data_IF_777199628815
#
_entry.id   IF_777199628815
#
_cell.length_a   1.000
_cell.length_b   1.000
_cell.length_c   1.000
_cell.angle_alpha   90.00
_cell.angle_beta   90.00
_cell.angle_gamma   90.00
#
_symmetry.space_group_name_H-M   'P 1'
#
loop_
_entity.id
_entity.type
_entity.pdbx_description
1 polymer ?
#
# COMPACT_ATOMS: atom_id res chain seq x y z
N UNK A 1 -17.03 -15.03 16.45
CA UNK A 1 -15.85 -14.43 16.83
C UNK A 1 -15.63 -13.29 15.45
N UNK A 2 -14.23 -12.69 16.77
CA UNK A 2 -14.06 -11.31 16.39
C UNK A 2 -12.54 -11.34 15.62
N UNK A 3 -12.87 -10.68 14.58
CA UNK A 3 -11.71 -10.85 13.54
C UNK A 3 -11.03 -9.44 14.04
N UNK A 4 -9.35 -9.53 13.69
CA UNK A 4 -8.68 -8.62 13.84
C UNK A 4 -8.74 -7.66 13.28
N UNK A 5 -8.51 -5.92 13.74
CA UNK A 5 -8.54 -4.86 12.79
C UNK A 5 -7.48 -4.80 12.33
N UNK A 6 -7.33 -4.21 11.10
CA UNK A 6 -6.43 -3.80 10.01
C UNK A 6 -6.36 -2.52 9.78
N UNK A 7 -5.33 -1.94 9.81
CA UNK A 7 -5.00 -0.55 9.02
C UNK A 7 -4.23 -1.00 7.79
N UNK A 8 -4.53 -1.01 6.80
CA UNK A 8 -4.16 -0.90 5.32
C UNK A 8 -3.78 0.31 4.62
N UNK A 9 -2.43 0.46 3.80
CA UNK A 9 -1.98 1.50 3.39
C UNK A 9 -1.01 0.92 2.45
N UNK A 10 -1.46 1.33 1.16
CA UNK A 10 -1.37 1.17 -0.41
C UNK A 10 -0.80 2.25 -0.87
N UNK A 11 0.72 2.07 -1.40
CA UNK A 11 1.80 2.92 -2.36
C UNK A 11 1.40 2.43 -3.66
N UNK A 12 0.20 3.34 -4.03
CA UNK A 12 -0.22 3.28 -5.47
C UNK A 12 0.58 3.13 -6.53
N UNK A 13 1.49 4.37 -6.07
CA UNK A 13 2.72 4.23 -7.36
C UNK A 13 3.64 3.35 -8.08
N UNK A 14 4.14 2.58 -6.48
CA UNK A 14 4.89 1.98 -6.25
C UNK A 14 3.89 0.45 -7.03
N UNK A 15 3.32 -0.05 -6.56
CA UNK A 15 1.89 -0.90 -7.38
C UNK A 15 1.75 -0.98 -8.37
N UNK A 16 1.45 0.15 -9.24
CA UNK A 16 1.28 0.26 -10.41
C UNK A 16 2.98 0.25 -11.26
N UNK A 17 3.92 0.71 -11.05
CA UNK A 17 4.56 0.91 -11.70
C UNK A 17 5.56 -1.03 -11.72
N UNK A 18 5.78 -1.63 -10.11
CA UNK A 18 6.01 -2.92 -10.38
C UNK A 18 4.98 -3.99 -11.06
N UNK A 19 3.96 -3.87 -11.22
CA UNK A 19 2.75 -5.03 -11.73
C UNK A 19 2.76 -4.43 -12.95
N UNK A 20 3.00 -3.40 -13.30
CA UNK A 20 3.16 -3.33 -15.13
C UNK A 20 4.50 -3.74 -15.71
N UNK A 21 5.41 -3.44 -14.63
CA UNK A 21 6.77 -4.05 -14.75
C UNK A 21 6.77 -5.57 -14.95
N UNK A 22 6.81 -5.64 -14.33
CA UNK A 22 6.76 -7.72 -14.19
C UNK A 22 5.61 -8.38 -14.94
N UNK A 23 4.33 -7.98 -14.54
CA UNK A 23 3.37 -8.64 -15.66
C UNK A 23 2.09 -7.75 -16.50
N UNK A 24 2.84 -6.44 -17.16
CA UNK A 24 2.35 -5.78 -17.70
C UNK A 24 0.43 -5.71 -17.45
N UNK A 25 0.19 -5.77 -16.00
CA UNK A 25 -1.07 -5.54 -15.65
C UNK A 25 -0.94 -4.65 -14.53
N UNK A 26 -2.69 -4.68 -14.45
CA UNK A 26 -2.78 -3.70 -13.04
C UNK A 26 -2.95 -3.93 -11.79
N UNK A 27 -3.18 -4.13 -10.78
CA UNK A 27 -3.34 -4.62 -9.79
C UNK A 27 -4.95 -4.36 -9.09
N UNK A 28 -5.61 -5.50 -9.30
CA UNK A 28 -6.82 -5.63 -8.67
C UNK A 28 -7.41 -5.67 -7.49
N UNK A 29 -7.72 -3.98 -7.32
CA UNK A 29 -8.45 -3.49 -5.71
C UNK A 29 -9.04 -4.31 -5.26
N UNK A 30 -10.50 -4.91 -6.26
CA UNK A 30 -11.69 -5.32 -5.46
C UNK A 30 -11.12 -6.61 -4.94
N UNK A 31 -10.21 -7.17 -5.74
CA UNK A 31 -10.19 -8.94 -5.34
C UNK A 31 -9.25 -8.73 -3.99
N UNK A 32 -7.86 -7.93 -3.90
CA UNK A 32 -7.43 -7.50 -2.77
C UNK A 32 -8.15 -7.14 -1.47
N UNK A 33 -8.95 -6.39 -1.71
CA UNK A 33 -9.72 -5.65 -0.56
C UNK A 33 -10.85 -7.24 0.11
N UNK A 34 -11.32 -7.74 -0.92
CA UNK A 34 -12.14 -9.52 -0.76
C UNK A 34 -11.41 -10.14 0.25
N UNK A 35 -10.28 -10.25 -0.35
CA UNK A 35 -9.45 -11.14 0.44
C UNK A 35 -9.26 -10.57 2.01
N UNK A 36 -8.90 -9.88 2.16
CA UNK A 36 -8.37 -9.34 3.45
C UNK A 36 -9.55 -9.19 4.11
N UNK A 37 -11.06 -8.59 3.57
CA UNK A 37 -12.02 -8.69 4.48
C UNK A 37 -12.34 -10.18 5.04
N UNK A 38 -12.30 -11.02 4.20
CA UNK A 38 -12.60 -12.39 4.73
C UNK A 38 -12.00 -12.50 5.93
N UNK A 39 -11.26 -12.07 6.58
CA UNK A 39 -10.48 -13.00 7.85
C UNK A 39 -9.84 -11.29 8.47
N UNK A 40 -9.72 -10.17 8.09
CA UNK A 40 -9.76 -9.06 9.14
C UNK A 40 -10.77 -8.33 9.25
N UNK A 41 -11.04 -7.58 9.82
CA UNK A 41 -12.05 -6.21 9.95
C UNK A 41 -11.00 -5.13 9.55
N UNK A 42 -11.50 -4.26 8.21
CA UNK A 42 -10.65 -3.42 7.76
C UNK A 42 -10.84 -1.69 8.66
N UNK A 43 -10.23 -1.43 9.90
CA UNK A 43 -10.66 -0.02 10.90
C UNK A 43 -10.26 1.04 9.75
N UNK A 44 -9.35 0.72 8.83
CA UNK A 44 -8.44 2.10 8.09
C UNK A 44 -8.00 1.51 6.64
N UNK A 45 -8.31 2.17 6.13
CA UNK A 45 -7.68 1.85 4.54
C UNK A 45 -7.01 3.39 3.61
N UNK A 46 -5.98 3.46 3.59
CA UNK A 46 -5.58 4.55 2.62
C UNK A 46 -4.71 3.94 1.64
N UNK A 47 -5.41 4.67 0.56
CA UNK A 47 -4.39 4.80 -1.13
C UNK A 47 -3.73 5.89 -1.16
N UNK A 48 -2.49 5.64 -1.47
CA UNK A 48 -1.60 7.10 -1.52
C UNK A 48 -1.75 7.57 -2.91
N UNK A 49 -1.54 8.47 -3.30
CA UNK A 49 -1.52 8.86 -4.77
C UNK A 49 -0.93 10.16 -5.55
N UNK A 50 -0.86 10.50 -6.67
CA UNK A 50 -0.02 11.16 -7.19
C UNK A 50 -1.29 12.37 -8.13
N UNK A 51 -1.82 13.39 -7.80
CA UNK A 51 -2.61 14.12 -8.89
C UNK A 51 -2.06 14.22 -9.82
N UNK A 52 -2.22 13.80 -11.12
CA UNK A 52 -1.66 14.41 -12.28
C UNK A 52 -2.90 15.49 -12.84
N UNK A 53 -3.72 15.15 -12.48
CA UNK A 53 -5.03 16.40 -13.05
C UNK A 53 -6.05 15.68 -13.78
N UNK A 54 -5.55 14.34 -14.52
CA UNK A 54 -6.23 13.42 -15.81
C UNK A 54 -7.12 12.61 -15.57
N UNK A 55 -8.25 12.65 -16.06
CA UNK A 55 -9.83 12.43 -15.86
C UNK A 55 -9.48 10.87 -15.86
N UNK A 56 -8.63 9.96 -16.64
CA UNK A 56 -8.15 8.88 -15.92
C UNK A 56 -7.95 8.04 -14.73
N UNK A 57 -7.23 8.52 -14.25
CA UNK A 57 -6.64 9.08 -12.90
C UNK A 57 -7.72 9.14 -11.78
N UNK A 58 -8.80 10.36 -11.92
CA UNK A 58 -9.64 10.91 -11.16
C UNK A 58 -10.94 9.58 -10.97
N UNK A 59 -11.27 8.90 -12.34
CA UNK A 59 -12.17 7.77 -12.66
C UNK A 59 -11.44 6.59 -11.19
N UNK A 60 -9.86 6.08 -11.06
CA UNK A 60 -9.23 5.06 -10.98
C UNK A 60 -9.73 5.64 -9.53
N UNK A 61 -9.88 6.81 -9.24
CA UNK A 61 -9.52 7.31 -8.04
C UNK A 61 -10.95 7.16 -6.86
N UNK A 62 -12.10 7.42 -7.71
CA UNK A 62 -13.35 7.31 -7.47
C UNK A 62 -13.52 4.91 -7.28
N UNK A 63 -12.43 4.62 -8.27
CA UNK A 63 -13.25 3.66 -8.10
C UNK A 63 -12.64 2.82 -6.71
N UNK A 64 -11.39 2.96 -6.05
CA UNK A 64 -10.28 3.17 -4.77
C UNK A 64 -11.54 3.53 -3.76
N UNK A 65 -11.81 4.63 -4.21
CA UNK A 65 -13.07 5.36 -2.86
C UNK A 65 -14.59 4.39 -2.75
N UNK A 66 -14.72 3.70 -4.05
CA UNK A 66 -15.90 3.05 -3.83
C UNK A 66 -16.09 1.65 -3.08
N UNK A 67 -14.38 1.38 -3.72
CA UNK A 67 -14.19 -0.15 -2.63
C UNK A 67 -13.87 0.11 -1.28
N UNK A 68 -13.68 1.40 -0.81
CA UNK A 68 -13.44 2.07 0.72
C UNK A 68 -12.36 2.36 1.11
N UNK A 69 -11.58 2.66 0.13
CA UNK A 69 -10.12 3.41 0.46
C UNK A 69 -10.51 4.73 0.62
N UNK A 70 -9.90 5.21 1.61
CA UNK A 70 -9.53 6.85 1.99
C UNK A 70 -8.41 7.42 0.76
N UNK A 71 -8.50 8.17 0.02
CA UNK A 71 -7.04 7.97 -1.30
C UNK A 71 -6.54 9.72 -1.08
N UNK A 72 -5.67 9.47 -0.51
CA UNK A 72 -5.01 10.76 -0.26
C UNK A 72 -4.04 10.91 -1.34
N UNK A 73 -4.17 12.45 -1.88
CA UNK A 73 -3.29 12.86 -2.80
C UNK A 73 -2.38 13.84 -2.73
N UNK A 74 -0.95 14.14 -3.92
CA UNK A 74 0.01 14.82 -3.84
C UNK A 74 -0.24 15.65 -4.69
N UNK A 75 -0.15 17.07 -5.23
CA UNK A 75 0.16 17.21 -6.25
C UNK A 75 1.51 17.05 -6.87
N UNK A 76 1.37 16.59 -8.50
CA UNK A 76 2.45 16.00 -9.38
C UNK A 76 3.51 17.43 -9.31
N UNK A 77 4.85 17.61 -8.49
CA UNK A 77 5.54 18.60 -9.00
C UNK A 77 6.52 18.01 -9.64
N UNK A 78 6.76 18.46 -10.64
CA UNK A 78 8.20 18.72 -11.06
C UNK A 78 9.72 19.40 -11.00
N UNK A 79 10.63 18.79 -10.70
CA UNK A 79 11.67 19.98 -10.32
C UNK A 79 12.07 20.13 -11.33
N UNK A 80 12.88 21.88 -11.26
CA UNK A 80 14.11 22.22 -12.46
C UNK A 80 14.96 21.33 -12.73
N UNK A 81 15.40 20.04 -12.27
CA UNK A 81 16.53 19.14 -12.58
C UNK A 81 15.96 18.63 -13.70
N UNK A 82 14.70 18.05 -13.93
CA UNK A 82 14.03 17.25 -14.85
C UNK A 82 13.63 15.91 -13.72
N UNK A 83 13.91 15.80 -12.27
CA UNK A 83 13.54 14.96 -11.70
C UNK A 83 12.01 15.55 -10.88
N UNK A 84 10.74 14.14 -10.71
CA UNK A 84 9.82 14.10 -10.07
C UNK A 84 9.88 14.13 -8.52
N UNK A 85 9.02 14.82 -7.86
CA UNK A 85 8.63 14.75 -6.40
C UNK A 85 7.46 14.12 -6.25
N UNK A 86 7.49 12.57 -5.86
CA UNK A 86 5.96 12.64 -5.93
C UNK A 86 6.23 10.78 -4.80
N UNK A 87 6.59 10.49 -3.94
CA UNK A 87 6.65 9.25 -3.47
C UNK A 87 5.78 10.06 -1.65
N UNK A 88 5.11 9.24 -1.25
CA UNK A 88 4.69 9.43 -0.04
C UNK A 88 4.96 8.43 0.98
N UNK A 89 6.75 8.25 1.25
CA UNK A 89 6.99 7.61 2.07
C UNK A 89 6.61 8.30 3.69
N UNK A 90 6.91 9.38 4.03
CA UNK A 90 7.03 10.23 5.18
C UNK A 90 5.32 10.24 5.13
N UNK A 91 4.74 10.29 4.03
CA UNK A 91 3.31 10.58 4.99
C UNK A 91 2.57 8.65 5.36
N UNK A 92 3.24 8.04 4.61
CA UNK A 92 2.67 6.39 4.84
C UNK A 92 2.95 6.08 5.91
N UNK A 93 4.44 6.75 6.72
CA UNK A 93 5.03 6.60 8.20
C UNK A 93 4.26 6.94 8.76
N UNK A 94 3.79 8.75 8.96
CA UNK A 94 2.95 8.92 9.78
C UNK A 94 1.62 8.79 10.04
N UNK A 95 0.79 8.09 8.51
CA UNK A 95 -0.28 7.35 9.29
C UNK A 95 -0.28 6.29 9.57
N UNK A 96 0.39 5.45 9.58
CA UNK A 96 1.22 4.51 10.22
C UNK A 96 0.95 4.40 11.60
N UNK A 97 1.82 5.24 11.95
CA UNK A 97 2.34 5.49 13.63
C UNK A 97 1.19 6.00 14.27
N UNK A 98 0.25 6.49 13.17
CA UNK A 98 -0.73 7.66 13.91
C UNK A 98 -2.01 6.32 14.27
N UNK A 99 -2.24 5.57 13.65
CA UNK A 99 -3.19 4.83 13.29
C UNK A 99 -2.91 3.02 14.09
N UNK A 100 -1.67 2.97 14.27
CA UNK A 100 -1.26 1.74 15.27
C UNK A 100 -1.89 1.46 15.93
N UNK A 101 -1.86 2.16 17.12
CA UNK A 101 -2.71 2.20 18.39
C UNK A 101 -4.12 1.68 18.18
N UNK A 102 -4.78 1.39 16.87
CA UNK A 102 -6.49 1.38 16.75
C UNK A 102 -6.27 0.16 15.72
N UNK A 103 -5.16 -0.43 15.99
CA UNK A 103 -5.68 -2.17 14.93
C UNK A 103 -4.60 -3.07 15.38
N UNK A 104 -4.41 -4.28 14.97
CA UNK A 104 -3.98 -5.37 15.62
C UNK A 104 -2.77 -5.64 14.12
N UNK A 105 -2.92 -5.72 13.11
CA UNK A 105 -2.68 -6.31 11.91
C UNK A 105 -2.27 -4.98 11.14
N UNK A 106 -1.26 -4.50 10.17
CA UNK A 106 -0.84 -3.63 9.74
C UNK A 106 -0.74 -4.11 7.84
N UNK A 107 -1.01 -4.10 7.36
CA UNK A 107 -1.37 -4.67 5.51
C UNK A 107 -0.35 -3.32 4.81
N UNK A 108 0.79 -3.40 4.38
CA UNK A 108 1.57 -2.85 3.75
C UNK A 108 1.83 -3.07 2.23
N UNK A 109 1.21 -2.79 1.59
CA UNK A 109 1.45 -2.81 -0.51
C UNK A 109 2.35 -2.24 -0.87
N UNK A 110 3.72 -2.41 -0.86
CA UNK A 110 4.95 -1.75 -1.44
C UNK A 110 5.82 -2.26 -1.07
N UNK A 111 6.51 -2.36 -2.56
CA UNK A 111 8.08 -3.00 -2.55
C UNK A 111 9.42 -2.12 -2.13
N UNK A 112 8.48 -0.78 -1.67
CA UNK A 112 10.00 -0.26 -1.13
C UNK A 112 10.49 -0.40 -0.04
N UNK A 113 12.33 -0.92 -0.22
CA UNK A 113 12.95 -1.70 1.49
C UNK A 113 13.14 -0.12 2.18
N UNK A 114 12.83 1.17 1.97
CA UNK A 114 12.83 2.54 3.09
C UNK A 114 11.88 1.92 4.20
N UNK A 115 10.56 1.58 3.88
CA UNK A 115 9.96 0.75 4.85
C UNK A 115 10.41 -0.12 5.78
N UNK A 116 11.41 -0.24 5.62
CA UNK A 116 11.83 -1.72 6.48
C UNK A 116 12.07 -1.28 8.14
N UNK A 117 12.26 0.31 8.28
CA UNK A 117 12.49 0.46 9.46
C UNK A 117 11.01 0.79 10.01
N UNK A 118 10.12 1.51 9.31
CA UNK A 118 8.78 1.43 9.89
C UNK A 118 7.77 -0.04 10.14
N UNK A 119 8.57 -1.26 8.87
CA UNK A 119 8.06 -2.10 9.83
C UNK A 119 8.29 -2.55 10.79
N UNK A 120 9.82 -2.61 11.53
CA UNK A 120 10.59 -2.66 12.53
C UNK A 120 10.06 -2.30 13.51
N UNK A 121 9.41 -0.77 13.25
CA UNK A 121 8.78 0.24 14.22
C UNK A 121 7.49 -0.41 15.21
N UNK A 122 6.76 -0.77 14.01
CA UNK A 122 4.91 -1.28 13.45
C UNK A 122 5.56 -2.56 14.99
N UNK A 123 6.44 -3.23 14.39
CA UNK A 123 6.42 -4.90 15.23
C UNK A 123 6.70 -4.58 16.65
N UNK A 124 7.26 -3.77 16.82
CA UNK A 124 8.27 -2.69 18.14
C UNK A 124 7.05 -3.01 18.94
N UNK A 125 6.33 -1.84 18.77
CA UNK A 125 4.61 -2.07 18.88
C UNK A 125 3.45 -3.44 19.03
N UNK A 126 3.88 -4.40 18.97
CA UNK A 126 3.28 -5.47 19.00
C UNK A 126 2.23 -6.02 18.13
N UNK A 127 2.38 -5.11 16.58
CA UNK A 127 1.53 -5.18 15.29
C UNK A 127 2.41 -6.15 14.71
N UNK A 128 1.16 -6.96 14.32
CA UNK A 128 2.06 -7.66 13.39
C UNK A 128 1.53 -7.24 11.74
N UNK A 129 2.69 -7.36 10.76
CA UNK A 129 2.97 -6.50 9.52
C UNK A 129 2.72 -7.14 8.55
N UNK A 130 2.37 -7.32 7.50
CA UNK A 130 2.51 -8.08 6.58
C UNK A 130 2.13 -7.33 5.09
N UNK A 131 3.16 -7.68 4.71
CA UNK A 131 3.89 -6.84 3.23
C UNK A 131 3.16 -7.87 1.92
N UNK A 132 2.75 -6.47 1.09
CA UNK A 132 2.54 -6.87 -0.28
C UNK A 132 3.24 -6.24 -1.17
N UNK A 133 3.98 -7.19 -1.93
CA UNK A 133 5.19 -6.61 -3.29
C UNK A 133 5.14 -8.03 -4.13
N UNK A 134 5.35 -7.16 -5.46
CA UNK A 134 5.85 -8.60 -6.24
C UNK A 134 7.24 -8.71 -6.78
N UNK A 135 6.83 -10.22 -6.54
CA UNK A 135 8.34 -10.80 -6.73
C UNK A 135 9.40 -10.29 -7.59
N UNK A 136 10.53 -10.19 -6.94
CA UNK A 136 11.98 -9.72 -8.14
C UNK A 136 11.78 -8.44 -7.42
N UNK A 137 10.72 -7.35 -7.42
CA UNK A 137 10.86 -5.64 -7.01
C UNK A 137 10.43 -5.46 -6.07
N UNK A 138 10.31 -6.25 -4.94
CA UNK A 138 10.25 -6.15 -3.42
C UNK A 138 11.76 -6.45 -2.57
N UNK A 139 11.89 -5.15 -2.37
CA UNK A 139 13.48 -5.32 -1.31
C UNK A 139 13.47 -6.36 -0.47
N UNK A 140 14.79 -6.79 -0.57
CA UNK A 140 15.04 -8.37 0.54
C UNK A 140 14.98 -7.32 2.29
N UNK A 141 15.00 -6.14 2.29
CA UNK A 141 15.05 -5.78 3.61
C UNK A 141 13.76 -5.83 4.08
N UNK A 142 12.64 -5.47 3.30
CA UNK A 142 11.50 -5.07 3.61
C UNK A 142 11.11 -6.64 4.12
N UNK A 143 10.87 -7.76 3.21
CA UNK A 143 10.85 -9.23 3.35
C UNK A 143 11.26 -10.04 4.50
N UNK A 144 13.00 -9.33 4.79
CA UNK A 144 13.03 -10.10 6.40
C UNK A 144 12.53 -9.63 7.36
N UNK A 145 11.87 -8.25 7.12
CA UNK A 145 11.76 -7.76 8.70
C UNK A 145 10.00 -7.61 8.56
N UNK A 146 8.92 -8.27 7.87
CA UNK A 146 8.10 -8.21 7.47
C UNK A 146 7.50 -10.05 8.60
N UNK A 147 6.21 -9.56 9.32
CA UNK A 147 6.23 -10.44 9.81
C UNK A 147 5.52 -11.53 9.04
N UNK A 148 5.07 -11.34 7.73
CA UNK A 148 4.45 -12.48 6.66
C UNK A 148 4.42 -11.28 5.51
N UNK A 149 5.42 -11.81 4.30
CA UNK A 149 5.02 -11.18 3.10
C UNK A 149 4.26 -12.36 2.57
N UNK A 150 3.58 -11.74 1.33
CA UNK A 150 2.23 -12.14 0.35
C UNK A 150 2.89 -11.53 -1.14
N UNK A 151 3.54 -12.36 -1.62
CA UNK A 151 3.36 -12.12 -3.21
C UNK A 151 2.76 -11.73 -4.26
N UNK A 152 2.24 -10.71 -4.60
CA UNK A 152 1.22 -10.21 -5.58
C UNK A 152 1.92 -11.37 -7.05
N UNK A 153 0.77 -12.27 -7.15
CA UNK A 153 0.34 -13.23 -8.29
C UNK A 153 -0.52 -12.57 -9.45
N UNK A 154 -0.76 -13.44 -10.14
CA UNK A 154 -1.66 -13.11 -10.87
C UNK A 154 -3.45 -12.95 -10.68
N UNK A 155 -3.48 -14.02 -9.48
CA UNK A 155 -4.59 -14.14 -8.83
C UNK A 155 -5.34 -12.52 -8.51
N UNK A 156 -4.11 -11.66 -8.00
CA UNK A 156 -4.41 -10.30 -7.49
C UNK A 156 -4.52 -9.10 -8.84
N UNK A 157 -4.72 -9.65 -9.90
CA UNK A 157 -4.46 -8.75 -10.87
C UNK A 157 -5.63 -9.10 -11.91
N UNK A 158 -5.69 -7.42 -12.51
CA UNK A 158 -6.92 -7.38 -13.64
C UNK A 158 -6.67 -8.16 -14.90
#
# INVERSE_FOLDING_TARGET
MVLNKALVLVDVQNVYYTCRQAYKRNFNYNRFWRELSYNLDIAHAFAYAIDKGDNKQREFQNILRAIGFDVKLKPFIQRADGSAKGDWDVGITLDALEHAGDVDEVILVSGDGDFDILVNALKGKGKTVTVYGVPGLTAESIQKVASKYVPIDTTLLL
#
